data_IF_616018632633
#
_entry.id   IF_616018632633
#
_cell.length_a   1.000
_cell.length_b   1.000
_cell.length_c   1.000
_cell.angle_alpha   90.00
_cell.angle_beta   90.00
_cell.angle_gamma   90.00
#
_symmetry.space_group_name_H-M   'P 1'
#
loop_
_entity.id
_entity.type
_entity.pdbx_description
1 polymer ?
#
# COMPACT_ATOMS: atom_id res chain seq x y z
N UNK A 1 12.88 -44.74 -5.80
CA UNK A 1 11.91 -44.86 -4.89
C UNK A 1 11.78 -43.12 -4.83
N UNK A 2 10.13 -42.77 -5.12
CA UNK A 2 9.70 -41.53 -4.81
C UNK A 2 9.31 -41.08 -3.81
N UNK A 3 9.41 -39.79 -3.18
CA UNK A 3 9.15 -39.44 -1.51
C UNK A 3 7.24 -38.97 -2.54
N UNK A 4 6.64 -39.83 -0.89
CA UNK A 4 5.09 -39.65 -1.13
C UNK A 4 4.43 -38.38 -1.14
N UNK A 5 3.32 -37.74 -1.63
CA UNK A 5 2.39 -36.55 -1.60
C UNK A 5 2.37 -36.40 -0.12
N UNK A 6 2.25 -35.64 0.89
CA UNK A 6 2.03 -35.26 2.08
C UNK A 6 0.28 -34.82 1.57
N UNK A 7 -0.56 -35.65 2.02
CA UNK A 7 -2.01 -35.24 1.80
C UNK A 7 -2.24 -33.92 2.45
N UNK A 8 -3.14 -33.22 1.96
CA UNK A 8 -3.76 -32.01 2.34
C UNK A 8 -4.55 -32.78 4.00
N UNK A 9 -4.60 -32.22 5.01
CA UNK A 9 -4.78 -32.70 6.52
C UNK A 9 -4.85 -31.57 7.37
N UNK A 10 -4.01 -30.25 7.26
CA UNK A 10 -3.89 -29.67 7.89
C UNK A 10 -5.00 -28.89 8.06
N UNK A 11 -6.02 -28.17 7.78
CA UNK A 11 -6.92 -27.35 8.08
C UNK A 11 -8.15 -28.06 9.35
N UNK A 12 -8.46 -28.82 9.84
CA UNK A 12 -8.80 -29.30 10.61
C UNK A 12 -7.70 -29.31 11.92
N UNK A 13 -6.89 -29.22 11.90
CA UNK A 13 -5.90 -29.12 13.55
C UNK A 13 -5.53 -27.42 14.06
N UNK A 14 -5.55 -26.34 12.63
CA UNK A 14 -5.59 -25.02 13.51
C UNK A 14 -6.63 -24.53 14.12
N UNK A 15 -7.62 -24.92 14.33
CA UNK A 15 -8.60 -24.29 14.70
C UNK A 15 -8.90 -25.06 15.87
N UNK A 16 -8.14 -26.81 16.37
CA UNK A 16 -7.74 -27.09 17.66
C UNK A 16 -6.95 -26.76 18.44
N UNK A 17 -5.70 -26.00 17.54
CA UNK A 17 -4.54 -25.66 18.17
C UNK A 17 -5.06 -24.25 18.93
N UNK A 18 -5.68 -23.34 18.03
CA UNK A 18 -5.96 -22.15 18.77
C UNK A 18 -7.46 -22.92 20.49
N UNK A 19 -8.17 -23.63 19.60
CA UNK A 19 -8.90 -24.02 20.72
C UNK A 19 -8.39 -24.63 22.30
N UNK A 20 -6.99 -25.82 21.74
CA UNK A 20 -6.48 -26.19 22.96
C UNK A 20 -5.72 -25.33 23.49
N UNK A 21 -4.85 -24.01 23.40
CA UNK A 21 -4.57 -23.11 24.04
C UNK A 21 -5.37 -22.39 24.66
N UNK A 22 -6.48 -22.04 24.49
CA UNK A 22 -7.15 -21.98 25.30
C UNK A 22 -7.87 -22.17 26.42
N UNK A 23 -7.67 -23.97 26.29
CA UNK A 23 -8.52 -24.57 27.41
C UNK A 23 -7.88 -25.33 28.22
N UNK A 24 -6.53 -25.07 28.16
CA UNK A 24 -5.54 -24.62 29.48
C UNK A 24 -5.62 -23.58 30.48
N UNK A 25 -5.87 -23.74 31.76
CA UNK A 25 -6.23 -23.52 32.72
C UNK A 25 -5.17 -22.65 33.08
N UNK A 26 -4.55 -21.25 33.28
CA UNK A 26 -3.87 -20.58 33.66
C UNK A 26 -3.40 -21.51 35.01
N UNK A 27 -1.58 -21.72 35.24
CA UNK A 27 -1.64 -21.83 36.55
C UNK A 27 -2.32 -21.18 37.63
N UNK A 28 -2.69 -21.32 38.82
CA UNK A 28 -3.24 -20.37 39.71
C UNK A 28 -2.69 -19.50 40.20
N UNK A 29 -1.15 -19.17 40.23
CA UNK A 29 -0.25 -18.67 41.06
C UNK A 29 0.24 -17.43 40.01
N UNK A 30 -0.47 -16.69 38.92
CA UNK A 30 -0.41 -16.26 38.54
C UNK A 30 0.92 -16.07 37.13
N UNK A 31 1.05 -17.64 37.01
CA UNK A 31 2.09 -18.43 35.77
C UNK A 31 1.30 -17.98 34.28
N UNK A 32 2.36 -17.60 33.92
CA UNK A 32 2.25 -17.43 32.22
C UNK A 32 3.79 -18.11 31.35
N UNK A 33 3.93 -18.33 30.39
CA UNK A 33 5.00 -18.74 29.95
C UNK A 33 5.86 -17.57 29.87
N UNK A 34 7.20 -17.82 29.93
CA UNK A 34 8.71 -16.81 29.96
C UNK A 34 8.87 -16.68 28.63
N UNK A 35 8.97 -17.36 27.93
CA UNK A 35 9.04 -17.16 26.22
C UNK A 35 7.63 -17.77 25.21
N UNK A 36 7.43 -16.83 24.86
CA UNK A 36 6.14 -17.24 23.54
C UNK A 36 6.88 -16.82 22.35
N UNK A 37 7.27 -17.45 21.18
CA UNK A 37 7.79 -17.82 19.90
C UNK A 37 6.83 -18.80 19.15
N UNK A 38 6.76 -18.26 17.57
CA UNK A 38 6.10 -18.56 16.40
C UNK A 38 6.62 -17.61 15.23
N UNK A 39 5.51 -18.80 14.25
CA UNK A 39 5.71 -18.37 12.83
C UNK A 39 3.54 -18.32 12.69
N UNK A 40 3.62 -17.51 12.81
CA UNK A 40 1.31 -17.09 12.71
C UNK A 40 1.44 -17.62 11.09
N UNK A 41 -0.07 -18.51 10.61
CA UNK A 41 -0.24 -18.52 9.06
C UNK A 41 -0.57 -16.73 8.84
N UNK A 42 0.08 -16.38 7.61
CA UNK A 42 -0.43 -15.46 6.76
C UNK A 42 -1.52 -15.59 6.02
N UNK A 43 -2.89 -15.56 6.38
CA UNK A 43 -3.67 -15.49 5.52
C UNK A 43 -4.61 -14.51 5.60
N UNK A 44 -4.74 -13.74 4.96
CA UNK A 44 -5.40 -12.17 4.18
C UNK A 44 -6.62 -12.15 4.91
N UNK A 45 -7.47 -11.39 5.05
CA UNK A 45 -8.60 -10.93 5.16
C UNK A 45 -9.65 -11.46 3.77
N UNK A 46 -9.29 -10.84 2.63
CA UNK A 46 -10.00 -11.53 1.41
C UNK A 46 -9.62 -12.97 1.19
N UNK A 47 -8.32 -13.33 1.38
CA UNK A 47 -8.19 -14.95 1.62
C UNK A 47 -9.51 -15.66 2.18
N UNK A 48 -9.69 -15.19 3.54
CA UNK A 48 -10.31 -15.96 4.59
C UNK A 48 -11.97 -16.13 4.37
N UNK A 49 -12.26 -14.49 4.11
CA UNK A 49 -13.20 -14.36 3.45
C UNK A 49 -13.98 -15.26 2.19
N UNK A 50 -13.09 -15.58 0.99
CA UNK A 50 -13.44 -15.83 0.30
C UNK A 50 -13.45 -17.93 0.08
N UNK A 51 -12.96 -18.40 1.17
CA UNK A 51 -13.04 -19.50 1.65
C UNK A 51 -13.84 -19.96 2.21
N UNK A 52 -14.97 -20.59 2.26
CA UNK A 52 -16.27 -21.41 2.89
C UNK A 52 -15.14 -21.51 4.57
N UNK A 53 -14.72 -22.59 4.38
CA UNK A 53 -13.96 -22.88 5.87
C UNK A 53 -13.40 -21.98 6.85
N UNK A 54 -12.54 -21.03 5.59
CA UNK A 54 -11.46 -19.82 6.30
C UNK A 54 -12.65 -19.21 7.15
N UNK A 55 -13.47 -18.87 6.37
CA UNK A 55 -14.93 -17.82 6.66
C UNK A 55 -15.96 -18.28 7.77
N UNK A 56 -15.80 -19.57 8.08
CA UNK A 56 -16.56 -20.47 8.94
C UNK A 56 -15.55 -20.23 10.49
N UNK A 57 -14.02 -20.54 10.48
CA UNK A 57 -13.30 -20.23 11.80
C UNK A 57 -13.25 -18.63 12.02
N UNK A 58 -13.20 -17.83 11.37
CA UNK A 58 -13.18 -16.35 11.02
C UNK A 58 -14.50 -15.74 12.17
N UNK A 59 -15.63 -16.52 11.55
CA UNK A 59 -17.06 -16.00 12.08
C UNK A 59 -16.78 -16.38 13.62
N UNK A 60 -16.49 -18.03 14.15
CA UNK A 60 -15.89 -18.26 14.79
C UNK A 60 -15.34 -17.67 16.21
N UNK A 61 -14.18 -17.07 15.33
CA UNK A 61 -13.20 -16.24 16.28
C UNK A 61 -13.89 -14.80 16.84
N UNK A 62 -14.59 -14.53 16.01
CA UNK A 62 -15.20 -12.98 15.81
C UNK A 62 -16.54 -13.24 17.23
N UNK A 63 -17.28 -14.42 17.14
CA UNK A 63 -18.30 -14.73 17.72
C UNK A 63 -18.10 -14.93 19.53
N UNK A 64 -16.67 -15.60 19.69
CA UNK A 64 -16.06 -15.97 20.96
C UNK A 64 -15.82 -14.64 21.55
N UNK A 65 -15.61 -13.54 21.52
CA UNK A 65 -15.68 -11.66 21.65
C UNK A 65 -14.13 -12.02 22.79
N UNK A 66 -13.01 -12.94 22.73
CA UNK A 66 -11.74 -13.54 23.43
C UNK A 66 -10.95 -12.25 23.15
N UNK A 67 -10.89 -11.99 21.55
CA UNK A 67 -10.03 -10.76 21.48
C UNK A 67 -10.15 -9.64 21.73
N UNK A 68 -9.82 -8.90 21.48
CA UNK A 68 -10.05 -7.28 21.50
C UNK A 68 -9.18 -6.28 20.26
N UNK A 69 -8.35 -7.00 19.80
CA UNK A 69 -7.26 -6.98 18.96
C UNK A 69 -8.06 -6.71 17.30
N UNK A 70 -9.16 -7.21 17.07
CA UNK A 70 -9.84 -7.47 16.18
C UNK A 70 -10.38 -5.99 15.23
N UNK A 71 -9.73 -5.83 14.05
CA UNK A 71 -10.44 -4.85 13.80
C UNK A 71 -10.55 -4.46 12.36
N UNK A 72 -11.60 -4.31 11.66
CA UNK A 72 -11.95 -4.32 10.45
C UNK A 72 -11.80 -5.81 9.56
N UNK A 73 -10.58 -5.76 8.17
CA UNK A 73 -10.46 -6.75 7.63
C UNK A 73 -9.05 -7.25 8.13
N UNK A 74 -9.20 -7.73 9.46
CA UNK A 74 -7.81 -8.29 9.64
C UNK A 74 -7.28 -9.43 9.70
N UNK A 75 -5.81 -9.94 9.59
CA UNK A 75 -5.37 -11.00 8.91
C UNK A 75 -5.32 -11.61 10.07
N UNK A 76 -5.23 -13.44 9.55
CA UNK A 76 -5.06 -14.63 10.44
C UNK A 76 -4.30 -14.08 11.44
N UNK A 77 -2.97 -13.76 11.42
CA UNK A 77 -1.89 -13.31 12.32
C UNK A 77 -2.43 -12.80 13.65
N UNK A 78 -3.52 -11.72 13.24
CA UNK A 78 -3.37 -10.41 14.66
C UNK A 78 -4.12 -11.23 15.77
N UNK A 79 -5.17 -12.44 15.53
CA UNK A 79 -5.34 -13.11 16.92
C UNK A 79 -4.74 -14.21 17.48
N UNK A 80 -3.59 -14.83 16.67
CA UNK A 80 -2.76 -15.34 17.07
C UNK A 80 -1.47 -14.30 18.02
N UNK A 81 -1.17 -13.20 17.18
CA UNK A 81 -0.69 -12.53 18.32
C UNK A 81 -1.21 -12.11 19.60
N UNK A 82 -2.17 -11.82 19.65
CA UNK A 82 -3.01 -11.51 21.06
C UNK A 82 -3.27 -12.38 22.18
N UNK A 83 -3.57 -13.81 21.45
CA UNK A 83 -2.96 -15.16 22.04
C UNK A 83 -1.89 -15.26 22.60
N UNK A 84 -0.94 -15.05 22.09
CA UNK A 84 0.50 -15.47 22.56
C UNK A 84 0.71 -13.97 23.92
N UNK A 85 0.56 -13.34 24.00
CA UNK A 85 0.57 -11.82 24.26
C UNK A 85 0.15 -12.41 25.81
N UNK A 86 -1.38 -13.07 25.63
CA UNK A 86 -2.25 -13.16 26.79
C UNK A 86 -1.37 -14.46 27.26
N UNK A 87 -0.94 -15.13 26.74
CA UNK A 87 -0.12 -16.56 27.49
C UNK A 87 0.97 -16.08 28.61
N UNK A 88 1.56 -14.72 28.26
CA UNK A 88 2.95 -14.51 28.90
C UNK A 88 2.86 -14.17 30.22
N UNK A 89 3.44 -14.65 31.16
CA UNK A 89 3.70 -14.21 32.39
C UNK A 89 4.53 -12.70 32.30
N UNK A 90 4.35 -12.12 33.55
CA UNK A 90 4.92 -10.41 33.57
C UNK A 90 6.36 -9.95 33.15
N UNK A 91 6.92 -10.94 33.02
CA UNK A 91 8.47 -10.81 32.71
C UNK A 91 9.05 -11.88 31.59
N UNK A 92 7.63 -12.81 31.21
CA UNK A 92 7.87 -13.08 29.79
C UNK A 92 7.92 -11.97 28.61
N UNK A 93 8.74 -12.86 27.33
CA UNK A 93 8.98 -12.43 26.28
C UNK A 93 8.13 -13.16 24.84
N UNK A 94 7.35 -12.09 24.25
CA UNK A 94 6.74 -12.78 23.46
C UNK A 94 7.46 -12.19 22.06
N UNK A 95 7.57 -13.34 20.82
CA UNK A 95 8.43 -12.85 19.64
C UNK A 95 7.56 -13.86 18.59
N UNK A 96 7.48 -12.88 17.31
CA UNK A 96 7.17 -13.76 16.09
C UNK A 96 7.08 -13.30 14.78
N UNK A 97 7.16 -13.64 14.05
CA UNK A 97 7.38 -13.40 12.18
C UNK A 97 6.46 -13.25 11.97
N UNK A 98 6.18 -11.61 11.43
CA UNK A 98 4.66 -11.18 10.57
C UNK A 98 4.96 -10.33 10.01
N UNK A 99 4.24 -10.04 8.85
CA UNK A 99 3.79 -9.44 7.97
C UNK A 99 3.70 -7.75 8.40
N UNK A 100 5.13 -7.42 8.19
CA UNK A 100 5.55 -5.79 7.63
C UNK A 100 4.29 -4.93 8.13
N UNK A 101 2.86 -4.85 7.30
CA UNK A 101 1.95 -4.23 7.23
C UNK A 101 1.63 -4.23 8.58
N UNK A 102 1.60 -4.69 9.43
CA UNK A 102 1.29 -4.74 11.16
C UNK A 102 1.46 -3.47 11.65
N UNK A 103 2.69 -3.01 11.31
CA UNK A 103 3.46 -1.77 11.58
C UNK A 103 2.40 -0.10 11.33
N UNK A 104 1.98 -0.12 10.39
CA UNK A 104 1.34 0.78 10.00
C UNK A 104 -0.51 0.51 9.36
N UNK A 105 -0.88 -0.17 8.88
CA UNK A 105 -2.21 -0.82 8.32
C UNK A 105 -3.02 -0.63 9.31
N UNK A 106 -4.52 -0.38 8.71
CA UNK A 106 -5.23 0.04 9.66
C UNK A 106 -6.15 -1.00 10.71
N UNK A 107 -6.35 -1.94 10.33
CA UNK A 107 -6.60 -3.45 10.61
C UNK A 107 -5.94 -4.24 12.17
N UNK A 108 -4.42 -3.24 12.26
CA UNK A 108 -3.52 -3.78 12.86
C UNK A 108 -3.75 -2.67 14.16
N UNK A 109 -4.59 -1.66 14.05
CA UNK A 109 -4.74 -0.16 15.09
C UNK A 109 -5.13 -1.00 16.27
N UNK A 110 -6.05 -1.72 16.45
CA UNK A 110 -6.07 -2.26 17.79
C UNK A 110 -5.45 -3.30 18.87
N UNK A 111 -4.21 -3.89 17.94
CA UNK A 111 -3.09 -4.35 18.27
C UNK A 111 -2.17 -3.73 18.91
N UNK A 112 -1.89 -2.88 17.66
CA UNK A 112 -0.92 -2.14 18.26
C UNK A 112 -1.18 -0.57 19.40
N UNK A 113 -2.40 -0.51 18.93
CA UNK A 113 -2.81 0.03 20.40
C UNK A 113 -3.01 -0.58 21.87
N UNK A 114 -3.23 -1.90 22.07
CA UNK A 114 -2.85 -2.46 22.97
C UNK A 114 -1.48 -3.05 23.47
N UNK A 115 -0.74 -3.13 22.64
CA UNK A 115 1.17 -3.46 22.52
C UNK A 115 1.07 -1.92 23.14
N UNK A 116 0.76 -0.77 22.52
CA UNK A 116 1.31 0.35 23.68
C UNK A 116 0.85 0.83 24.80
N UNK A 117 -0.35 -0.52 24.98
CA UNK A 117 -1.12 0.53 26.35
C UNK A 117 -0.56 -0.36 27.70
N UNK A 118 -0.58 -1.60 27.10
CA UNK A 118 -0.98 -2.78 27.89
C UNK A 118 0.29 -4.10 28.23
N UNK A 119 1.43 -3.79 27.42
CA UNK A 119 2.84 -4.34 27.25
C UNK A 119 4.08 -3.66 26.69
N UNK A 120 5.04 -4.20 27.23
CA UNK A 120 6.32 -3.27 26.94
C UNK A 120 6.33 -3.71 25.43
N UNK A 121 7.23 -2.92 23.85
CA UNK A 121 7.33 -3.01 23.13
C UNK A 121 8.89 -3.37 23.69
N UNK A 122 10.22 -4.23 23.45
CA UNK A 122 11.49 -4.19 23.74
C UNK A 122 12.28 -3.66 22.22
N UNK A 123 12.06 -4.29 21.35
CA UNK A 123 12.76 -4.10 19.75
C UNK A 123 11.94 -5.09 18.83
N UNK A 124 11.83 -4.33 17.58
CA UNK A 124 11.58 -4.58 16.14
C UNK A 124 12.80 -4.86 15.67
N UNK A 125 12.84 -6.38 14.98
CA UNK A 125 13.88 -6.51 13.83
C UNK A 125 13.12 -6.39 12.70
N UNK A 126 13.35 -5.60 11.64
CA UNK A 126 12.95 -4.92 10.37
C UNK A 126 13.52 -5.91 9.24
N UNK A 127 12.83 -6.61 8.92
CA UNK A 127 13.61 -7.91 8.02
C UNK A 127 13.06 -7.12 6.37
N UNK A 128 13.31 -5.71 5.91
CA UNK A 128 12.44 -4.94 5.24
C UNK A 128 13.83 -5.19 4.23
N UNK A 129 13.61 -5.22 2.95
CA UNK A 129 14.72 -5.67 2.01
C UNK A 129 15.82 -7.40 1.62
N UNK A 130 15.46 -7.93 3.09
CA UNK A 130 15.98 -9.08 3.02
C UNK A 130 15.03 -10.28 2.75
N UNK A 131 15.47 -10.73 1.65
CA UNK A 131 14.42 -12.12 1.10
C UNK A 131 14.61 -13.22 2.63
N UNK A 132 13.61 -13.31 3.14
CA UNK A 132 13.61 -14.72 4.48
C UNK A 132 13.27 -15.92 3.84
N UNK A 133 12.20 -15.55 2.95
CA UNK A 133 11.85 -16.82 2.26
C UNK A 133 11.58 -17.11 1.40
N UNK A 134 11.93 -18.07 0.31
CA UNK A 134 12.38 -18.03 -1.03
C UNK A 134 11.10 -18.18 -2.06
N UNK A 135 9.64 -18.11 -1.19
CA UNK A 135 8.74 -18.20 -1.73
C UNK A 135 7.62 -16.86 -1.73
N UNK A 136 8.02 -15.94 -0.59
CA UNK A 136 7.08 -15.16 -0.14
C UNK A 136 7.40 -13.58 -0.99
N UNK A 137 6.76 -12.78 -1.26
CA UNK A 137 6.99 -11.53 -1.91
C UNK A 137 6.53 -10.45 -0.50
N UNK A 138 6.42 -11.02 0.88
CA UNK A 138 5.35 -10.06 2.12
C UNK A 138 7.20 -9.75 2.63
N UNK A 139 7.08 -8.72 3.10
CA UNK A 139 8.22 -8.13 3.98
C UNK A 139 7.32 -8.24 5.32
N UNK A 140 8.65 -8.84 6.20
CA UNK A 140 8.52 -9.33 7.26
C UNK A 140 8.91 -8.29 8.41
N UNK A 141 8.42 -8.38 9.88
CA UNK A 141 9.16 -7.67 10.66
C UNK A 141 8.83 -8.51 12.25
N UNK A 142 10.19 -8.49 13.19
CA UNK A 142 9.93 -9.76 14.45
C UNK A 142 9.64 -8.38 14.93
N UNK A 143 8.80 -8.40 16.21
CA UNK A 143 8.39 -7.49 17.41
C UNK A 143 8.72 -8.56 18.15
N UNK A 144 10.05 -8.06 19.12
CA UNK A 144 9.93 -8.44 20.76
C UNK A 144 9.03 -7.77 21.64
N UNK A 145 8.25 -8.54 22.49
CA UNK A 145 7.11 -7.99 23.50
C UNK A 145 7.22 -8.74 24.50
N UNK A 146 7.60 -7.59 25.67
CA UNK A 146 7.56 -8.12 27.12
C UNK A 146 5.73 -7.92 27.82
N UNK A 147 5.73 -8.85 28.59
CA UNK A 147 4.30 -8.88 29.63
C UNK A 147 4.45 -7.55 30.42
N UNK A 148 4.89 -7.21 30.73
CA UNK A 148 5.00 -5.76 31.79
C UNK A 148 4.87 -4.58 30.82
N UNK A 149 4.21 -3.61 31.88
CA UNK A 149 3.93 -2.22 31.81
C UNK A 149 4.77 -1.51 30.61
N UNK A 150 4.69 -0.76 30.01
CA UNK A 150 5.70 0.06 28.88
C UNK A 150 6.23 1.09 29.66
N UNK A 151 7.94 0.66 30.26
CA UNK A 151 8.96 1.99 30.72
C UNK A 151 10.12 1.00 29.32
N UNK A 152 11.21 2.07 29.28
CA UNK A 152 12.12 1.95 28.56
C UNK A 152 12.32 2.23 26.83
N UNK A 153 13.64 2.20 25.99
CA UNK A 153 13.45 2.36 25.15
C UNK A 153 13.16 1.21 24.54
N UNK A 154 12.42 1.90 22.70
CA UNK A 154 12.09 0.86 21.70
C UNK A 154 13.64 0.55 21.38
N UNK A 155 14.15 -0.27 20.67
CA UNK A 155 15.23 -0.75 20.07
C UNK A 155 14.58 -0.94 18.35
N UNK A 156 15.04 -0.52 17.36
CA UNK A 156 14.78 -0.92 15.72
C UNK A 156 16.13 -1.71 15.07
N UNK A 157 16.22 -2.66 15.04
CA UNK A 157 17.26 -3.30 14.22
C UNK A 157 17.44 -4.28 12.79
N UNK A 158 18.22 -3.84 12.16
CA UNK A 158 18.06 -4.08 10.49
C UNK A 158 18.88 -5.63 10.50
N UNK A 159 17.83 -6.53 9.40
CA UNK A 159 19.01 -7.92 9.07
C UNK A 159 19.61 -7.34 7.82
N UNK A 160 21.13 -7.19 7.65
CA UNK A 160 21.51 -6.86 6.63
C UNK A 160 21.48 -7.89 5.35
N UNK A 161 21.61 -8.27 4.26
CA UNK A 161 22.14 -9.33 2.89
C UNK A 161 23.32 -10.04 3.52
N UNK A 162 24.48 -9.58 4.63
CA UNK A 162 25.27 -10.27 5.10
C UNK A 162 24.92 -11.62 6.38
N UNK A 163 23.62 -11.24 6.32
CA UNK A 163 23.05 -11.79 7.95
C UNK A 163 23.08 -11.23 9.37
N UNK A 164 24.06 -10.30 9.30
CA UNK A 164 24.27 -9.44 10.28
C UNK A 164 22.94 -8.06 10.89
N UNK A 165 22.36 -8.47 11.95
CA UNK A 165 21.84 -7.69 12.95
C UNK A 165 22.33 -6.41 13.27
N UNK A 166 21.73 -5.22 12.69
CA UNK A 166 22.41 -3.90 13.30
C UNK A 166 21.50 -3.52 14.24
N UNK A 167 21.54 -2.33 15.14
CA UNK A 167 20.68 -1.57 16.09
C UNK A 167 21.14 -0.41 14.53
N UNK A 168 19.68 0.50 14.85
CA UNK A 168 19.59 1.35 13.69
C UNK A 168 19.22 2.68 14.40
N UNK A 169 18.03 2.74 15.21
CA UNK A 169 17.69 3.53 15.82
C UNK A 169 16.95 2.99 17.47
N UNK A 170 16.72 3.93 18.49
CA UNK A 170 16.24 4.07 19.46
C UNK A 170 15.40 5.09 19.30
N UNK A 171 14.16 4.74 20.40
CA UNK A 171 12.73 5.58 20.35
C UNK A 171 12.65 5.59 21.76
N UNK A 172 11.98 6.79 22.15
CA UNK A 172 11.74 7.41 23.61
C UNK A 172 10.47 5.92 23.71
N UNK A 173 10.19 5.43 25.01
CA UNK A 173 8.81 4.69 24.92
C UNK A 173 7.81 5.41 24.22
N UNK A 174 7.43 6.58 24.55
CA UNK A 174 5.81 7.19 24.09
C UNK A 174 6.18 7.63 22.92
N UNK A 175 7.01 7.00 21.74
CA UNK A 175 7.00 7.43 20.47
C UNK A 175 5.48 6.61 19.61
N UNK A 176 5.53 5.26 20.39
CA UNK A 176 4.56 4.45 20.40
C UNK A 176 2.69 5.32 20.05
N UNK A 177 2.98 5.73 21.19
CA UNK A 177 1.24 6.53 21.51
C UNK A 177 1.54 7.82 20.78
N UNK A 178 2.24 8.30 20.08
CA UNK A 178 2.81 9.95 19.04
C UNK A 178 1.54 9.90 18.31
N UNK A 179 1.05 8.80 17.55
CA UNK A 179 -0.24 8.71 16.38
C UNK A 179 -1.40 8.46 17.58
N UNK A 180 -1.64 8.73 18.28
CA UNK A 180 -3.24 8.29 19.39
C UNK A 180 -4.36 8.14 18.16
N UNK A 181 -4.33 8.52 16.84
CA UNK A 181 -5.44 8.29 16.03
C UNK A 181 -4.92 6.35 15.36
N UNK A 182 -3.56 6.16 15.02
CA UNK A 182 -3.76 5.23 14.40
C UNK A 182 -2.67 4.00 15.41
N UNK A 183 -1.69 4.45 16.01
CA UNK A 183 -0.91 3.80 16.75
C UNK A 183 0.41 3.28 15.77
N UNK A 184 0.50 4.38 14.83
CA UNK A 184 1.82 3.53 13.80
C UNK A 184 2.78 3.55 14.47
N UNK A 185 3.44 1.91 14.40
CA UNK A 185 5.18 1.89 14.35
C UNK A 185 5.97 2.80 13.31
N UNK A 186 6.32 4.09 13.64
CA UNK A 186 7.68 4.62 12.54
C UNK A 186 8.63 3.79 12.93
N UNK A 187 9.50 2.69 11.80
CA UNK A 187 10.68 2.49 12.20
C UNK A 187 12.13 3.00 11.99
N UNK A 188 11.88 3.93 11.19
CA UNK A 188 12.56 4.69 10.25
C UNK A 188 13.17 6.30 11.33
N UNK A 189 14.37 6.52 10.95
CA UNK A 189 15.04 7.69 11.65
C UNK A 189 14.38 8.93 11.93
N UNK A 190 13.37 9.26 10.53
CA UNK A 190 13.08 9.82 10.49
C UNK A 190 11.18 10.53 10.47
N UNK A 191 11.02 10.86 11.86
CA UNK A 191 10.30 12.21 12.51
C UNK A 191 10.52 13.24 11.72
N UNK A 192 11.51 13.07 11.07
CA UNK A 192 12.62 14.12 10.06
C UNK A 192 11.73 14.32 8.65
N UNK A 193 11.06 13.15 7.70
CA UNK A 193 11.06 13.00 6.66
C UNK A 193 9.27 13.40 6.00
N UNK A 194 8.80 13.72 7.28
CA UNK A 194 7.36 14.04 7.58
C UNK A 194 7.63 15.46 7.70
N UNK A 195 8.32 15.41 8.22
CA UNK A 195 8.54 16.89 9.02
C UNK A 195 9.27 17.86 7.95
N UNK A 196 10.72 17.35 7.24
CA UNK A 196 11.82 17.62 6.47
C UNK A 196 10.42 18.74 5.24
N UNK A 197 9.64 17.87 4.86
CA UNK A 197 9.03 18.42 3.74
C UNK A 197 7.62 18.77 4.11
N UNK A 198 7.00 18.92 5.48
CA UNK A 198 6.03 19.14 6.20
C UNK A 198 5.46 20.65 5.41
N UNK A 199 6.13 21.16 5.24
CA UNK A 199 5.44 22.84 4.74
C UNK A 199 5.72 22.53 3.36
N UNK A 200 6.06 21.40 2.24
CA UNK A 200 5.37 21.08 0.73
C UNK A 200 4.15 21.01 0.35
N UNK A 201 4.22 21.49 -0.74
CA UNK A 201 2.60 21.13 -1.16
C UNK A 201 2.81 19.43 -0.95
N UNK A 202 1.60 18.74 -1.31
CA UNK A 202 1.67 17.17 -1.61
C UNK A 202 1.22 17.03 -2.68
N UNK A 203 1.00 15.98 -3.56
CA UNK A 203 0.56 15.83 -5.39
C UNK A 203 -0.67 15.62 -5.05
N UNK A 204 -1.58 15.96 -3.84
CA UNK A 204 -2.73 15.61 -3.31
C UNK A 204 -3.58 16.93 -3.78
N UNK A 205 -2.91 17.75 -3.50
CA UNK A 205 -3.40 19.08 -3.47
C UNK A 205 -2.90 19.73 -4.63
N UNK A 206 -2.28 19.22 -6.07
CA UNK A 206 -2.30 19.65 -7.37
C UNK A 206 -3.90 18.55 -8.00
N UNK A 207 -3.28 17.67 -7.71
CA UNK A 207 -3.84 16.34 -8.36
C UNK A 207 -5.49 15.55 -8.07
N UNK A 208 -6.52 14.97 -8.03
CA UNK A 208 -7.22 14.24 -7.91
C UNK A 208 -6.73 13.26 -8.34
N UNK A 209 -6.63 12.07 -6.99
CA UNK A 209 -6.19 10.73 -7.44
C UNK A 209 -7.26 9.76 -6.92
N UNK A 210 -7.17 9.18 -7.94
CA UNK A 210 -8.26 7.55 -8.14
C UNK A 210 -7.83 6.30 -8.48
N UNK A 211 -8.35 5.01 -8.46
CA UNK A 211 -8.26 4.29 -8.69
C UNK A 211 -9.15 3.99 -10.33
N UNK A 212 -8.58 3.24 -11.48
CA UNK A 212 -9.29 3.11 -12.52
C UNK A 212 -10.59 2.37 -11.89
N UNK A 213 -10.92 1.50 -13.47
CA UNK A 213 -12.36 0.57 -13.53
C UNK A 213 -12.09 -0.75 -13.28
N UNK A 214 -12.79 -1.15 -12.72
CA UNK A 214 -13.38 -2.79 -12.08
C UNK A 214 -13.73 -3.05 -13.12
N UNK A 215 -13.46 -4.22 -13.89
CA UNK A 215 -13.95 -5.00 -15.25
C UNK A 215 -14.81 -5.83 -14.62
N UNK A 216 -14.95 -6.43 -13.69
CA UNK A 216 -15.94 -7.86 -13.51
C UNK A 216 -17.30 -7.11 -13.32
N UNK A 217 -18.31 -7.90 -13.15
CA UNK A 217 -19.66 -7.72 -13.08
C UNK A 217 -20.16 -7.19 -11.73
N UNK A 218 -20.75 -5.97 -11.35
CA UNK A 218 -21.29 -6.27 -10.34
C UNK A 218 -21.56 -7.50 -9.49
N UNK A 219 -21.29 -7.70 -8.48
CA UNK A 219 -21.83 -8.86 -7.30
C UNK A 219 -23.88 -8.85 -7.50
N UNK A 220 -23.87 -7.61 -7.26
CA UNK A 220 -25.49 -7.12 -6.98
C UNK A 220 -26.42 -7.12 -8.32
N UNK A 221 -25.63 -6.95 -8.78
CA UNK A 221 -26.95 -6.64 -10.15
C UNK A 221 -26.61 -7.80 -11.10
N UNK A 222 -25.58 -8.02 -11.55
CA UNK A 222 -24.80 -8.58 -12.74
C UNK A 222 -23.77 -10.11 -11.84
N UNK A 223 -23.72 -10.36 -11.09
CA UNK A 223 -22.77 -11.60 -10.85
C UNK A 223 -23.34 -12.66 -11.47
N UNK A 224 -21.59 -12.88 -11.98
CA UNK A 224 -20.81 -14.19 -12.93
C UNK A 224 -22.14 -13.55 -13.95
N UNK A 225 -22.36 -12.87 -14.81
CA UNK A 225 -22.63 -12.11 -15.83
C UNK A 225 -21.21 -12.42 -16.72
N UNK A 226 -20.14 -11.65 -16.61
CA UNK A 226 -19.18 -11.72 -17.26
C UNK A 226 -17.85 -11.26 -16.44
N UNK A 227 -16.66 -12.03 -16.56
CA UNK A 227 -15.61 -11.45 -16.19
C UNK A 227 -14.62 -10.66 -16.84
N UNK A 228 -13.41 -9.75 -16.47
CA UNK A 228 -12.79 -8.67 -16.58
C UNK A 228 -12.16 -9.73 -18.67
N UNK A 229 -12.02 -10.83 -18.92
CA UNK A 229 -11.15 -11.17 -19.77
C UNK A 229 -12.35 -10.83 -21.02
N UNK A 230 -13.85 -11.30 -20.51
CA UNK A 230 -14.70 -11.02 -21.42
C UNK A 230 -14.58 -9.83 -22.35
N UNK A 231 -14.54 -8.67 -21.59
CA UNK A 231 -14.60 -7.42 -21.29
C UNK A 231 -13.36 -7.27 -22.70
N UNK A 232 -11.97 -7.69 -22.72
CA UNK A 232 -10.68 -7.39 -23.36
C UNK A 232 -10.51 -8.01 -24.37
N UNK A 233 -9.92 -7.49 -25.66
CA UNK A 233 -9.16 -7.75 -26.56
C UNK A 233 -8.24 -7.36 -27.44
N UNK A 234 -7.40 -8.54 -27.99
CA UNK A 234 -5.62 -7.78 -27.96
C UNK A 234 -5.86 -7.34 -29.24
N UNK A 235 -6.74 -7.28 -30.15
CA UNK A 235 -7.21 -6.36 -31.57
C UNK A 235 -8.37 -4.93 -31.60
N UNK A 236 -8.04 -4.13 -31.98
CA UNK A 236 -9.39 -3.08 -32.77
C UNK A 236 -10.19 -3.98 -33.35
N UNK A 237 -11.49 -3.45 -32.57
CA UNK A 237 -12.86 -3.94 -33.47
C UNK A 237 -14.06 -3.08 -33.29
N UNK A 238 -15.22 -2.82 -33.67
CA UNK A 238 -16.14 -2.43 -34.06
C UNK A 238 -17.38 -2.06 -31.95
N UNK A 239 -16.66 -3.37 -31.45
CA UNK A 239 -17.07 -3.55 -30.00
C UNK A 239 -16.00 -3.32 -28.77
N UNK A 240 -14.43 -4.07 -29.46
CA UNK A 240 -13.57 -3.29 -28.53
C UNK A 240 -12.70 -1.94 -28.83
N UNK A 241 -13.42 -0.95 -28.63
CA UNK A 241 -13.22 0.51 -29.15
C UNK A 241 -12.42 1.36 -28.69
N UNK A 242 -11.62 0.92 -27.05
CA UNK A 242 -10.90 1.75 -26.62
C UNK A 242 -9.84 1.15 -26.15
N UNK A 243 -8.42 1.57 -26.11
CA UNK A 243 -7.48 1.64 -25.85
C UNK A 243 -7.07 1.17 -24.20
N UNK A 244 -6.85 0.48 -23.98
CA UNK A 244 -7.27 -0.14 -22.49
C UNK A 244 -5.90 -0.80 -21.95
N UNK A 245 -5.04 -0.43 -21.06
CA UNK A 245 -4.10 -1.15 -19.53
C UNK A 245 -4.36 -1.24 -18.97
N UNK A 246 -2.95 -1.96 -18.00
CA UNK A 246 -3.09 -2.67 -16.90
C UNK A 246 -1.46 -2.14 -16.00
N UNK A 247 -1.56 -2.01 -14.58
CA UNK A 247 -0.21 -2.01 -14.56
C UNK A 247 1.16 -2.54 -14.74
N UNK A 248 0.58 -3.57 -15.10
CA UNK A 248 1.66 -4.78 -15.85
C UNK A 248 2.26 -4.00 -17.57
N UNK A 249 0.91 -3.25 -18.28
CA UNK A 249 1.44 -2.69 -19.42
C UNK A 249 2.12 -1.93 -19.50
N UNK A 250 2.44 -0.82 -18.05
CA UNK A 250 3.43 -0.07 -17.89
C UNK A 250 5.00 0.33 -17.52
N UNK A 251 5.68 1.03 -17.96
CA UNK A 251 7.31 1.38 -17.00
C UNK A 251 7.21 2.90 -17.02
N UNK A 252 8.12 3.30 -16.17
CA UNK A 252 8.39 4.70 -16.08
C UNK A 252 8.69 4.73 -17.69
N UNK A 253 7.89 6.33 -17.92
CA UNK A 253 7.70 7.03 -19.19
C UNK A 253 7.54 5.84 -20.69
N UNK A 254 6.74 4.71 -20.28
CA UNK A 254 6.25 4.02 -21.64
C UNK A 254 5.01 2.80 -21.19
N UNK A 255 4.34 2.62 -22.03
CA UNK A 255 3.03 1.82 -22.38
C UNK A 255 4.19 0.91 -23.10
N UNK A 256 4.37 -0.56 -22.71
CA UNK A 256 4.62 -1.31 -23.29
C UNK A 256 4.33 -2.44 -24.20
N UNK A 257 2.60 -2.42 -23.47
CA UNK A 257 1.23 -3.09 -24.27
C UNK A 257 0.20 -2.49 -24.24
N UNK A 258 -0.76 -2.30 -25.31
CA UNK A 258 -1.72 -2.06 -25.14
C UNK A 258 -3.23 -3.47 -25.86
N UNK A 259 -4.02 -3.27 -24.96
CA UNK A 259 -4.95 -4.02 -25.46
C UNK A 259 -6.77 -2.86 -25.89
N UNK A 260 -7.31 -3.72 -26.00
CA UNK A 260 -8.95 -2.62 -26.13
C UNK A 260 -10.00 -3.08 -25.84
N UNK A 261 -10.77 -2.11 -25.11
CA UNK A 261 -11.70 -2.83 -24.12
C UNK A 261 -13.24 -2.54 -24.97
N UNK A 262 -14.19 -3.27 -24.97
CA UNK A 262 -15.60 -3.36 -25.15
C UNK A 262 -16.18 -1.83 -24.29
N UNK A 263 -16.40 -1.36 -25.29
CA UNK A 263 -16.84 0.45 -24.94
C UNK A 263 -18.20 0.53 -25.92
N UNK A 264 -19.71 1.41 -25.08
CA UNK A 264 -20.29 1.41 -25.42
C UNK A 264 -21.75 0.65 -25.51
N UNK A 265 -21.89 -0.35 -25.28
CA UNK A 265 -22.36 -1.80 -25.23
C UNK A 265 -23.31 -1.89 -23.89
N UNK A 266 -24.16 -2.51 -23.78
CA UNK A 266 -25.31 -3.10 -23.25
C UNK A 266 -24.92 -3.24 -21.73
N UNK A 267 -23.38 -3.75 -21.44
CA UNK A 267 -23.08 -4.64 -20.37
C UNK A 267 -21.72 -3.31 -19.70
N UNK A 268 -21.35 -2.39 -20.73
CA UNK A 268 -20.02 -1.67 -20.22
C UNK A 268 -20.54 -0.24 -20.73
N UNK A 269 -20.62 0.82 -19.99
CA UNK A 269 -20.06 0.92 -18.46
C UNK A 269 -21.10 0.78 -17.74
N UNK A 270 -22.62 -0.08 -18.13
CA UNK A 270 -23.47 0.58 -17.12
C UNK A 270 -23.37 -0.88 -15.94
N UNK A 271 -22.61 -2.09 -16.58
CA UNK A 271 -22.63 -3.03 -15.27
C UNK A 271 -21.22 -3.53 -14.80
N UNK A 272 -20.40 -2.02 -14.85
CA UNK A 272 -19.19 -1.70 -13.67
C UNK A 272 -19.55 -2.03 -12.44
N UNK A 273 -18.20 -2.53 -11.82
CA UNK A 273 -18.61 -1.39 -10.29
C UNK A 273 -17.97 -0.53 -10.35
N UNK A 274 -17.30 -0.05 -11.10
CA UNK A 274 -16.16 1.39 -11.29
C UNK A 274 -15.99 1.27 -12.27
N UNK A 275 -16.35 2.87 -13.36
CA UNK A 275 -15.93 3.79 -13.47
C UNK A 275 -16.38 4.70 -12.18
N UNK A 276 -15.53 5.51 -11.69
CA UNK A 276 -15.73 6.73 -10.50
C UNK A 276 -17.02 7.79 -11.17
N UNK A 277 -16.39 8.05 -12.24
CA UNK A 277 -17.31 9.06 -13.48
C UNK A 277 -16.40 9.09 -14.06
N UNK A 278 -17.11 9.20 -15.81
CA UNK A 278 -16.38 9.53 -17.16
C UNK A 278 -15.30 10.01 -17.37
N UNK A 279 -15.61 11.52 -16.58
CA UNK A 279 -14.49 13.21 -16.73
C UNK A 279 -13.21 12.66 -16.76
N UNK A 280 -12.86 11.47 -15.45
CA UNK A 280 -11.81 11.39 -15.06
C UNK A 280 -10.89 10.60 -16.16
N UNK A 281 -11.77 9.55 -16.97
CA UNK A 281 -10.96 9.09 -18.40
C UNK A 281 -10.62 10.11 -19.38
N UNK A 282 -11.34 10.77 -19.62
CA UNK A 282 -11.57 12.17 -20.70
C UNK A 282 -10.47 13.48 -20.18
N UNK A 283 -9.41 13.57 -19.60
CA UNK A 283 -8.71 14.52 -19.10
C UNK A 283 -7.31 13.67 -19.55
N UNK A 284 -6.16 14.88 -19.59
CA UNK A 284 -5.14 14.01 -19.50
C UNK A 284 -4.49 13.37 -18.10
N UNK A 285 -3.80 12.67 -18.21
CA UNK A 285 -3.38 12.19 -16.44
C UNK A 285 -2.33 11.34 -16.66
N UNK A 286 -1.53 11.26 -15.24
CA UNK A 286 -0.58 10.40 -14.87
C UNK A 286 -1.39 9.26 -14.98
N UNK A 287 -0.75 8.20 -15.16
CA UNK A 287 -0.60 6.47 -15.13
C UNK A 287 0.11 6.10 -14.01
N UNK A 288 -0.20 5.71 -12.79
CA UNK A 288 0.84 4.95 -11.63
C UNK A 288 0.08 3.54 -11.50
N UNK A 289 1.16 2.87 -11.68
CA UNK A 289 1.32 1.34 -10.60
C UNK A 289 0.97 1.24 -9.46
N UNK A 290 0.73 0.11 -8.85
CA UNK A 290 0.31 0.29 -7.57
C UNK A 290 1.38 -0.99 -6.65
N UNK A 291 2.28 -1.52 -7.68
CA UNK A 291 3.09 -2.57 -7.28
C UNK A 291 4.66 -2.21 -7.12
N UNK A 292 5.49 -2.32 -6.29
CA UNK A 292 6.79 -2.68 -6.01
C UNK A 292 7.54 -1.00 -6.86
N UNK A 293 8.37 -0.86 -7.66
CA UNK A 293 8.89 0.47 -7.46
C UNK A 293 7.58 1.60 -8.58
N UNK A 294 8.26 2.63 -8.25
CA UNK A 294 7.40 3.65 -8.92
C UNK A 294 7.40 3.52 -10.37
N UNK A 295 6.14 3.48 -11.18
CA UNK A 295 6.41 3.83 -12.68
C UNK A 295 5.01 4.57 -12.95
N UNK A 296 5.28 5.68 -13.74
CA UNK A 296 4.74 6.61 -14.25
C UNK A 296 4.54 7.13 -15.76
N UNK A 297 3.22 7.06 -16.34
CA UNK A 297 3.27 7.37 -17.78
C UNK A 297 2.24 8.40 -17.66
N UNK A 298 2.76 9.23 -18.60
CA UNK A 298 1.74 10.67 -19.27
C UNK A 298 0.42 10.00 -20.43
N UNK A 299 -0.54 9.85 -20.05
CA UNK A 299 -1.08 10.18 -20.68
C UNK A 299 -1.97 11.57 -21.36
N UNK A 300 -1.31 12.45 -22.24
CA UNK A 300 -2.11 13.50 -23.08
C UNK A 300 -3.33 13.91 -23.62
N UNK A 301 -2.70 12.67 -24.28
CA UNK A 301 -3.61 12.69 -25.59
C UNK A 301 -4.96 12.01 -25.46
N UNK A 302 -4.55 11.34 -24.29
CA UNK A 302 -6.48 11.29 -23.43
C UNK A 302 -6.43 9.68 -24.42
N UNK A 303 -6.04 8.62 -24.35
CA UNK A 303 -5.74 7.41 -25.39
C UNK A 303 -6.21 6.57 -24.76
N UNK A 304 -6.01 5.98 -23.07
CA UNK A 304 -6.14 5.02 -22.30
C UNK A 304 -7.14 5.25 -21.39
N UNK A 305 -7.87 4.03 -21.24
CA UNK A 305 -8.71 3.56 -20.05
C UNK A 305 -7.83 2.75 -19.26
N UNK A 306 -8.33 2.30 -17.84
CA UNK A 306 -7.07 1.51 -17.33
C UNK A 306 -7.81 0.78 -16.18
N UNK A 307 -7.47 -0.26 -15.65
CA UNK A 307 -7.95 -0.88 -14.43
C UNK A 307 -7.50 -0.41 -13.34
N UNK A 308 -8.28 -0.77 -12.11
CA UNK A 308 -7.82 -0.44 -10.58
C UNK A 308 -6.89 -1.53 -9.96
N UNK A 309 -6.01 -2.15 -11.06
CA UNK A 309 -4.60 -1.97 -10.66
C UNK A 309 -3.45 -0.96 -10.61
N UNK A 310 -4.36 0.15 -11.58
CA UNK A 310 -3.46 1.74 -11.48
C UNK A 310 -4.24 2.51 -10.70
N UNK A 311 -3.39 4.08 -10.32
CA UNK A 311 -4.28 4.80 -10.47
C UNK A 311 -4.12 5.51 -11.41
N UNK A 312 -4.76 6.90 -11.72
CA UNK A 312 -4.48 7.79 -12.38
C UNK A 312 -4.55 9.33 -11.48
N UNK A 313 -3.73 10.22 -11.45
CA UNK A 313 -3.63 11.65 -11.29
C UNK A 313 -3.88 12.45 -12.32
N UNK A 314 -4.99 13.23 -12.11
CA UNK A 314 -5.74 14.27 -12.59
C UNK A 314 -5.31 15.78 -11.98
N UNK A 315 -5.08 16.54 -12.67
CA UNK A 315 -4.66 17.88 -12.54
C UNK A 315 -6.31 18.86 -11.76
N UNK A 316 -6.63 19.22 -10.41
CA UNK A 316 -8.02 19.53 -10.36
C UNK A 316 -8.31 20.80 -11.47
N UNK A 317 -7.85 21.38 -11.89
CA UNK A 317 -7.70 22.93 -13.23
C UNK A 317 -8.11 21.55 -14.24
N UNK A 318 -7.98 20.55 -14.53
CA UNK A 318 -8.77 19.59 -15.64
C UNK A 318 -10.24 19.11 -15.44
N UNK A 319 -10.26 19.10 -13.76
CA UNK A 319 -12.05 18.91 -13.27
C UNK A 319 -13.15 19.76 -12.81
N UNK A 320 -12.41 21.10 -13.23
CA UNK A 320 -13.00 21.84 -13.10
C UNK A 320 -14.73 21.85 -13.82
N UNK A 321 -15.41 22.38 -12.83
CA UNK A 321 -17.10 21.95 -12.92
C UNK A 321 -17.48 20.47 -12.68
N UNK A 322 -16.71 19.44 -12.94
CA UNK A 322 -16.81 18.25 -12.60
C UNK A 322 -17.09 17.79 -10.90
N UNK A 323 -18.76 17.48 -10.87
CA UNK A 323 -19.40 17.44 -9.85
C UNK A 323 -19.85 16.21 -9.49
N UNK A 324 -19.38 14.86 -8.25
CA UNK A 324 -19.80 14.01 -8.29
C UNK A 324 -19.30 13.45 -6.43
N UNK A 325 -20.51 12.74 -5.90
CA UNK A 325 -19.86 11.83 -4.69
C UNK A 325 -18.19 11.86 -4.25
N UNK A 326 -17.67 11.24 -5.23
CA UNK A 326 -15.81 10.77 -5.53
C UNK A 326 -15.29 12.02 -5.48
N UNK A 327 -15.53 12.94 -6.07
CA UNK A 327 -14.39 13.74 -6.01
C UNK A 327 -15.09 14.32 -4.28
N UNK A 328 -16.35 14.90 -3.85
CA UNK A 328 -17.07 15.69 -2.79
C UNK A 328 -16.50 14.94 -1.44
N UNK A 329 -16.44 13.55 -1.91
CA UNK A 329 -15.60 12.18 -0.63
C UNK A 329 -14.39 12.29 -0.65
N UNK A 330 -13.60 12.45 -1.25
CA UNK A 330 -12.08 12.79 -1.72
C UNK A 330 -11.77 14.12 -0.90
N UNK A 331 -12.17 15.64 -1.38
CA UNK A 331 -12.44 16.89 -0.61
C UNK A 331 -12.10 16.53 0.81
N UNK A 332 -13.15 16.15 1.53
CA UNK A 332 -14.08 15.84 2.67
C UNK A 332 -13.15 14.99 3.49
N UNK A 333 -12.39 14.47 2.77
CA UNK A 333 -11.36 13.26 4.02
C UNK A 333 -9.81 13.40 3.65
N UNK A 334 -9.37 14.15 2.33
CA UNK A 334 -8.22 14.01 1.96
C UNK A 334 -7.51 15.41 2.26
N UNK A 335 -8.31 16.57 1.59
CA UNK A 335 -7.78 17.82 1.61
C UNK A 335 -7.33 18.71 2.36
N UNK A 336 -6.37 19.38 2.31
CA UNK A 336 -6.00 20.54 3.12
C UNK A 336 -6.83 21.72 3.11
N UNK A 337 -6.53 21.91 1.50
CA UNK A 337 -7.56 22.93 0.70
C UNK A 337 -8.91 23.18 0.53
N UNK A 338 -10.00 23.64 0.11
CA UNK A 338 -10.75 23.84 -0.52
C UNK A 338 -10.44 23.61 -2.13
N UNK A 339 -11.79 23.12 -3.13
CA UNK A 339 -11.54 23.45 -4.36
C UNK A 339 -10.80 24.39 -5.32
N UNK A 340 -11.65 25.39 -5.10
CA UNK A 340 -11.10 26.42 -5.67
C UNK A 340 -9.72 26.77 -5.45
N UNK A 341 -9.06 27.27 -3.97
CA UNK A 341 -7.66 26.45 -4.37
C UNK A 341 -6.85 25.65 -5.06
N UNK A 342 -7.39 24.62 -4.50
CA UNK A 342 -6.41 23.38 -5.54
C UNK A 342 -6.63 23.62 -7.46
N UNK A 343 -7.62 24.15 -7.36
CA UNK A 343 -7.96 24.45 -8.84
C UNK A 343 -6.96 25.61 -9.40
N UNK A 344 -6.72 26.37 -8.67
CA UNK A 344 -6.28 27.65 -8.57
C UNK A 344 -4.31 26.71 -8.90
N UNK A 345 -4.44 26.15 -7.62
CA UNK A 345 -2.68 25.82 -7.69
C UNK A 345 -2.13 24.95 -8.55
N UNK A 346 -3.19 24.06 -8.65
CA UNK A 346 -2.68 23.22 -9.96
C UNK A 346 -2.33 23.77 -11.32
N UNK A 347 -2.48 25.26 -11.38
CA UNK A 347 -2.17 25.92 -12.92
C UNK A 347 -0.96 25.80 -12.53
N UNK A 348 -0.31 26.05 -11.47
CA UNK A 348 1.17 26.42 -10.70
C UNK A 348 2.10 25.25 -11.34
N UNK A 349 2.02 24.06 -12.05
CA UNK A 349 2.70 23.24 -12.53
C UNK A 349 2.11 22.21 -13.56
N UNK A 350 3.17 21.69 -14.28
CA UNK A 350 3.21 21.00 -15.56
C UNK A 350 3.01 19.63 -15.52
N UNK A 351 2.24 18.81 -16.16
CA UNK A 351 2.21 17.53 -16.35
C UNK A 351 3.66 16.44 -16.89
N UNK A 352 4.19 17.14 -17.57
CA UNK A 352 5.43 16.75 -18.13
C UNK A 352 6.70 17.16 -16.45
N UNK A 353 6.59 17.77 -15.96
CA UNK A 353 7.36 18.28 -14.78
C UNK A 353 6.78 17.27 -13.55
N UNK A 354 5.65 16.91 -13.10
CA UNK A 354 5.25 15.82 -12.64
C UNK A 354 5.66 14.63 -12.64
N UNK A 355 5.80 13.86 -14.40
CA UNK A 355 6.16 13.40 -14.72
C UNK A 355 7.49 12.94 -14.47
N UNK A 356 8.24 13.51 -14.74
CA UNK A 356 9.60 13.95 -14.17
C UNK A 356 10.19 13.26 -12.67
N UNK A 357 9.28 14.73 -11.95
CA UNK A 357 9.44 14.16 -10.31
C UNK A 357 8.90 12.75 -10.36
N UNK A 358 7.92 11.77 -10.62
CA UNK A 358 7.56 10.97 -9.86
C UNK A 358 8.29 10.06 -10.58
N UNK A 359 8.70 9.92 -11.77
CA UNK A 359 9.62 8.39 -12.03
C UNK A 359 11.28 9.24 -11.48
N UNK A 360 11.58 9.73 -10.77
CA UNK A 360 12.93 9.91 -10.07
C UNK A 360 13.30 9.23 -9.05
N UNK A 361 14.37 8.39 -8.67
CA UNK A 361 14.87 7.98 -7.21
C UNK A 361 14.56 8.47 -6.41
N UNK A 362 14.36 10.36 -6.43
CA UNK A 362 14.04 11.02 -5.28
C UNK A 362 12.43 10.26 -5.01
N UNK A 363 11.45 10.26 -5.54
CA UNK A 363 10.47 9.90 -5.61
C UNK A 363 10.15 8.01 -5.30
N UNK A 364 10.81 7.59 -5.94
CA UNK A 364 11.34 6.03 -5.14
C UNK A 364 11.14 6.13 -3.66
N UNK A 365 12.58 6.50 -3.62
CA UNK A 365 12.90 7.02 -1.59
C UNK A 365 12.21 7.26 -0.99
N UNK A 366 10.97 8.47 -1.07
CA UNK A 366 10.11 9.13 -1.03
C UNK A 366 8.65 8.37 -0.43
N UNK A 367 8.56 7.22 -1.49
CA UNK A 367 7.36 6.67 -1.91
C UNK A 367 7.81 5.23 -0.52
N UNK A 368 8.94 4.93 -0.49
CA UNK A 368 9.88 3.83 0.10
C UNK A 368 9.61 4.14 1.72
N UNK A 369 10.08 5.41 1.95
CA UNK A 369 10.24 5.87 3.38
C UNK A 369 8.75 5.59 3.71
N UNK A 370 7.81 6.18 3.01
CA UNK A 370 5.99 6.11 3.27
C UNK A 370 5.44 4.77 3.46
N UNK A 371 5.96 3.78 2.78
CA UNK A 371 5.45 2.19 2.65
C UNK A 371 5.84 1.52 3.90
N UNK A 372 6.88 1.90 4.62
CA UNK A 372 7.74 1.27 5.34
C UNK A 372 7.83 -0.14 4.92
N UNK A 373 8.37 -0.91 3.77
CA UNK A 373 8.69 -1.79 3.04
C UNK A 373 7.49 -2.42 3.05
N UNK A 374 5.97 -2.25 2.31
CA UNK A 374 4.90 -2.68 1.90
C UNK A 374 5.45 -2.59 0.40
N UNK A 375 5.31 -3.57 0.02
CA UNK A 375 5.59 -3.47 -1.65
C UNK A 375 4.00 -3.13 -2.46
N UNK A 376 2.65 -3.13 -1.60
CA UNK A 376 1.94 -2.31 -2.36
C UNK A 376 2.02 -0.73 -2.17
N UNK A 377 1.67 -0.17 -3.06
CA UNK A 377 1.42 1.23 -3.09
C UNK A 377 -0.31 1.50 -2.56
N UNK A 378 -0.49 2.25 -1.95
CA UNK A 378 -1.68 2.88 -1.81
C UNK A 378 -2.33 4.50 -2.19
N UNK A 379 -3.63 4.30 -2.45
CA UNK A 379 -3.84 5.39 -2.70
C UNK A 379 -3.11 7.60 -2.06
N UNK A 380 -3.55 6.72 -0.30
CA UNK A 380 -2.19 7.48 0.37
C UNK A 380 -1.12 7.68 0.63
N UNK A 381 -0.45 6.61 -0.17
CA UNK A 381 1.52 6.82 -0.12
C UNK A 381 1.35 8.15 -1.49
N UNK A 382 0.67 7.79 -3.05
CA UNK A 382 0.98 8.57 -3.87
C UNK A 382 0.47 9.88 -3.85
N UNK A 383 -0.96 10.23 -2.60
CA UNK A 383 -1.42 11.68 -2.65
C UNK A 383 -0.07 12.47 -1.64
N UNK A 384 0.08 11.96 -0.85
CA UNK A 384 1.34 12.40 -0.01
C UNK A 384 2.65 12.56 -0.05
N UNK A 385 3.09 12.40 -1.07
CA UNK A 385 4.00 12.43 -2.09
C UNK A 385 4.74 13.87 -2.16
N UNK A 386 5.74 14.48 -1.60
CA UNK A 386 5.73 16.52 -1.15
C UNK A 386 6.03 16.34 -3.16
N UNK A 387 5.63 17.76 -3.27
CA UNK A 387 6.26 18.01 -4.78
C UNK A 387 6.84 19.88 -4.09
N UNK A 388 8.06 20.16 -4.57
CA UNK A 388 8.56 21.68 -4.60
C UNK A 388 7.62 22.15 -5.97
N UNK A 389 7.34 23.58 -5.73
CA UNK A 389 7.19 24.31 -6.97
C UNK A 389 8.04 25.05 -7.04
N UNK A 390 9.35 25.08 -7.68
CA UNK A 390 10.31 26.13 -7.98
C UNK A 390 9.57 26.85 -8.66
N UNK A 391 10.57 27.96 -9.18
CA UNK A 391 10.80 29.08 -10.65
C UNK A 391 10.30 27.86 -11.92
N UNK A 392 9.89 28.59 -12.71
CA UNK A 392 9.01 28.00 -14.03
C UNK A 392 10.01 27.48 -14.83
N UNK A 393 11.35 28.24 -15.23
CA UNK A 393 12.43 27.81 -15.82
C UNK A 393 13.27 26.45 -15.26
N UNK A 394 12.88 25.84 -13.52
CA UNK A 394 13.48 24.70 -13.14
C UNK A 394 12.48 23.65 -13.32
N UNK A 395 11.12 24.33 -13.82
CA UNK A 395 9.67 22.86 -13.69
C UNK A 395 10.07 22.88 -15.06
N UNK A 396 10.35 23.81 -16.30
CA UNK A 396 10.57 23.65 -17.89
C UNK A 396 11.95 22.88 -18.00
N UNK A 397 13.08 23.01 -17.00
CA UNK A 397 14.19 22.11 -17.86
C UNK A 397 14.08 20.61 -17.34
N UNK A 398 13.36 20.27 -16.25
CA UNK A 398 12.24 19.28 -15.68
C UNK A 398 11.69 18.46 -16.89
N UNK A 399 10.53 19.06 -17.40
CA UNK A 399 9.53 18.92 -17.96
C UNK A 399 10.06 18.64 -19.80
N UNK A 400 11.08 19.46 -19.80
CA UNK A 400 11.80 18.90 -21.38
C UNK A 400 12.54 17.54 -20.95
N UNK A 401 13.29 17.13 -20.49
CA UNK A 401 14.13 16.22 -20.06
C UNK A 401 12.82 14.94 -19.67
N UNK A 402 11.80 15.20 -19.46
CA UNK A 402 11.02 13.94 -19.08
C UNK A 402 9.82 13.53 -20.33
N UNK A 403 10.45 15.17 -21.07
CA UNK A 403 9.21 14.64 -22.64
C UNK A 403 10.36 14.11 -23.45
N UNK A 404 11.73 13.91 -23.93
CA UNK A 404 12.53 13.63 -24.20
C UNK A 404 12.55 12.53 -23.95
N UNK A 405 12.69 12.17 -22.39
CA UNK A 405 12.88 10.65 -22.33
C UNK A 405 11.87 9.79 -22.49
N UNK A 406 10.62 10.54 -22.49
CA UNK A 406 9.04 9.57 -23.13
C UNK A 406 9.23 9.42 -24.65
N UNK A 407 9.80 10.06 -25.45
CA UNK A 407 10.25 10.00 -26.62
C UNK A 407 11.40 9.02 -27.26
N UNK A 408 12.26 8.97 -26.11
CA UNK A 408 13.75 8.42 -26.20
C UNK A 408 13.08 6.85 -25.89
N UNK A 409 11.91 6.48 -25.23
CA UNK A 409 11.54 5.55 -24.71
C UNK A 409 10.69 5.15 -25.58
N UNK A 410 9.49 5.59 -26.07
CA UNK A 410 8.85 5.23 -27.70
C UNK A 410 9.29 4.83 -28.55
N UNK A 411 10.72 5.42 -29.08
CA UNK A 411 11.90 4.82 -30.24
C UNK A 411 12.58 4.17 -29.95
N UNK A 412 12.41 3.35 -28.73
CA UNK A 412 13.75 2.37 -27.94
C UNK A 412 15.43 2.71 -28.37
N UNK A 413 15.68 4.29 -28.18
CA UNK A 413 16.54 4.79 -28.17
C UNK A 413 17.52 4.97 -26.94
N UNK A 414 18.74 4.92 -26.37
CA UNK A 414 19.25 5.15 -25.38
C UNK A 414 18.97 6.70 -24.52
N UNK A 415 18.49 6.27 -23.22
CA UNK A 415 18.32 7.95 -22.46
C UNK A 415 18.76 7.72 -20.79
N UNK A 416 19.96 7.08 -21.34
CA UNK A 416 20.39 6.82 -19.55
C UNK A 416 20.66 8.12 -19.29
N UNK A 417 21.76 8.89 -19.92
CA UNK A 417 22.52 10.29 -19.63
C UNK A 417 21.16 11.32 -18.71
N UNK A 418 19.99 11.50 -20.00
CA UNK A 418 19.22 12.12 -19.45
C UNK A 418 18.06 11.79 -18.13
N UNK A 419 18.18 10.24 -18.24
CA UNK A 419 17.88 9.72 -16.56
C UNK A 419 18.74 10.11 -15.48
N UNK A 420 19.93 10.42 -15.56
CA UNK A 420 20.99 10.96 -14.44
C UNK A 420 21.16 12.14 -14.11
N UNK A 421 20.72 12.89 -15.23
CA UNK A 421 20.39 14.57 -15.45
C UNK A 421 18.67 14.89 -14.76
N UNK A 422 18.13 14.14 -15.29
CA UNK A 422 16.49 14.34 -14.11
C UNK A 422 17.01 13.79 -12.79
N UNK A 423 17.43 12.93 -12.49
CA UNK A 423 17.49 12.89 -11.09
C UNK A 423 18.41 13.58 -10.40
N UNK A 424 19.44 14.10 -11.06
CA UNK A 424 20.46 15.48 -10.49
C UNK A 424 19.58 16.25 -10.36
N UNK A 425 18.61 16.93 -11.00
CA UNK A 425 18.05 18.21 -11.09
C UNK A 425 16.74 18.04 -10.24
N UNK A 426 16.28 16.64 -10.04
CA UNK A 426 14.78 16.78 -8.97
C UNK A 426 15.77 16.20 -7.67
N UNK A 427 16.89 16.08 -7.29
CA UNK A 427 17.20 15.94 -5.99
C UNK A 427 17.94 17.45 -5.48
N UNK A 428 18.15 18.30 -6.25
CA UNK A 428 18.25 19.58 -5.99
C UNK A 428 17.46 20.04 -5.28
N UNK A 429 16.55 19.58 -5.84
CA UNK A 429 14.55 20.64 -5.07
C UNK A 429 14.78 20.00 -3.74
N UNK A 430 14.85 18.87 -3.58
CA UNK A 430 14.63 18.51 -1.85
C UNK A 430 15.70 18.87 -1.19
N UNK A 431 16.39 19.62 -1.27
CA UNK A 431 17.58 19.46 -0.59
C UNK A 431 17.16 21.07 0.25
#
# INVERSE_FOLDING_TARGET
MHPSTASRKDGKNMASIIDFCVSQKRPSNGGGFDIVIGNPPYISAPTQIASPELNEQRQRIVASKKYKSLNEKWDLYVPFMELGLQLLCPQGVFSMIVPYPLTNQKYGKKLRKMIAEEYRLLEIADLNGTKIFENATVSNCIPFIQGSQPEGELRITQIFEDKTIREVLRKAPDALKQDEKNYVWNLTEDERAGSRFSNMNILGDFCYISVGMVLNADETTAKGAFRKDDLISESFDNIHSRKYIEAKDIDKFQVKRVRYLEWNTERCPDKLRRPTFRELYDCPKLLINRLGVLKVYLDVDIHYLHSDSMFCAVLWKDLKGVNNKSISSSIKKFCKHNRADMETLSGSVDLYYLLGILNSSMADQLLADQRGGDYHIYPEHIRNLPIPVPQKEAQDAIGIIAKEILHRRETNSDYSELEEQLNGLVAALYQ
#
